data_IF_617810995708
#
_entry.id   IF_617810995708
#
_cell.length_a   1.000
_cell.length_b   1.000
_cell.length_c   1.000
_cell.angle_alpha   90.00
_cell.angle_beta   90.00
_cell.angle_gamma   90.00
#
_symmetry.space_group_name_H-M   'P 1'
#
loop_
_entity.id
_entity.type
_entity.pdbx_description
1 polymer ?
#
# COMPACT_ATOMS: atom_id res chain seq x y z
N UNK A 1 0.15 24.44 -1.42
CA UNK A 1 -0.63 25.33 -1.82
C UNK A 1 0.00 25.97 -3.63
N UNK A 2 -1.31 25.73 -4.04
CA UNK A 2 -0.94 25.43 -5.61
C UNK A 2 -1.97 26.54 -6.10
N UNK A 3 -1.22 27.41 -7.30
CA UNK A 3 -1.62 28.70 -7.66
C UNK A 3 -3.03 27.86 -8.66
N UNK A 4 -2.93 26.75 -8.86
CA UNK A 4 -3.77 26.51 -10.21
C UNK A 4 -5.51 25.99 -9.77
N UNK A 5 -5.27 25.12 -8.58
CA UNK A 5 -6.26 24.63 -7.88
C UNK A 5 -6.56 25.39 -6.23
N UNK A 6 -8.39 26.12 -6.22
CA UNK A 6 -8.07 26.06 -4.65
C UNK A 6 -8.83 25.74 -3.95
N UNK A 7 -9.34 24.37 -4.36
CA UNK A 7 -9.54 23.28 -3.57
C UNK A 7 -8.72 22.59 -3.32
N UNK A 8 -8.59 21.31 -2.23
CA UNK A 8 -8.12 20.28 -1.91
C UNK A 8 -8.59 19.23 -2.29
N UNK A 9 -8.03 18.11 -3.70
CA UNK A 9 -8.85 16.81 -3.78
C UNK A 9 -9.67 16.37 -3.28
N UNK A 10 -10.93 16.13 -3.30
CA UNK A 10 -11.98 15.05 -2.59
C UNK A 10 -11.71 13.69 -2.81
N UNK A 11 -12.25 12.35 -1.70
CA UNK A 11 -12.79 11.53 -1.97
C UNK A 11 -11.76 10.54 -2.00
N UNK A 12 -11.65 9.25 -2.59
CA UNK A 12 -10.73 8.17 -2.51
C UNK A 12 -10.70 7.49 -3.80
N UNK A 13 -9.58 7.42 -4.13
CA UNK A 13 -8.80 6.84 -5.56
C UNK A 13 -7.87 5.60 -4.98
N UNK A 14 -8.04 4.59 -5.43
CA UNK A 14 -7.11 3.55 -5.52
C UNK A 14 -6.82 2.95 -6.77
N UNK A 15 -5.86 2.88 -6.97
CA UNK A 15 -5.26 2.34 -8.07
C UNK A 15 -4.36 1.02 -7.57
N UNK A 16 -4.85 -0.32 -8.62
CA UNK A 16 -3.84 -1.61 -8.13
C UNK A 16 -3.05 -1.84 -9.77
N UNK A 17 -2.22 -2.13 -9.94
CA UNK A 17 -1.46 -2.20 -11.11
C UNK A 17 -0.46 -3.58 -11.03
N UNK A 18 -1.10 -4.54 -11.49
CA UNK A 18 -0.73 -5.93 -11.61
C UNK A 18 0.50 -5.57 -12.77
N UNK A 19 0.94 -6.46 -12.27
CA UNK A 19 2.87 -6.53 -12.75
C UNK A 19 2.62 -7.37 -14.05
N UNK A 20 3.19 -7.14 -15.05
CA UNK A 20 2.88 -8.11 -16.29
C UNK A 20 4.30 -9.11 -16.41
N UNK A 21 4.75 -9.14 -15.82
CA UNK A 21 5.97 -9.93 -15.61
C UNK A 21 6.19 -10.92 -14.08
N UNK A 22 5.67 -10.19 -13.59
CA UNK A 22 5.21 -11.17 -11.73
C UNK A 22 3.83 -11.42 -11.45
N UNK A 23 3.32 -12.39 -12.27
CA UNK A 23 2.42 -12.51 -11.51
C UNK A 23 2.10 -13.02 -10.02
N UNK A 24 0.44 -12.52 -9.61
CA UNK A 24 0.65 -12.53 -8.09
C UNK A 24 1.52 -11.41 -6.91
N UNK A 25 1.82 -10.20 -8.17
CA UNK A 25 2.74 -9.03 -7.41
C UNK A 25 1.91 -7.51 -8.40
N UNK A 26 1.49 -7.09 -7.39
CA UNK A 26 1.07 -5.96 -8.00
C UNK A 26 1.37 -4.05 -6.76
N UNK A 27 1.41 -3.47 -7.43
CA UNK A 27 1.84 -2.11 -7.04
C UNK A 27 0.18 -1.32 -6.49
N UNK A 28 -0.11 -1.09 -5.76
CA UNK A 28 -0.85 -0.30 -4.92
C UNK A 28 -0.63 1.28 -4.56
N UNK A 29 -1.49 2.01 -4.73
CA UNK A 29 -0.89 3.52 -4.85
C UNK A 29 -2.69 4.09 -4.53
N UNK A 30 -2.77 4.25 -3.23
CA UNK A 30 -3.94 4.79 -2.56
C UNK A 30 -4.11 6.97 -2.23
N UNK A 31 -4.85 7.28 -2.78
CA UNK A 31 -4.87 8.57 -2.45
C UNK A 31 -6.51 8.83 -1.82
N UNK A 32 -6.36 9.32 -0.43
CA UNK A 32 -7.42 9.10 0.39
C UNK A 32 -7.42 10.95 1.15
N UNK A 33 -8.01 11.68 0.44
CA UNK A 33 -7.91 13.38 1.08
C UNK A 33 -8.79 13.05 2.48
N UNK A 34 -9.54 12.32 2.74
CA UNK A 34 -9.87 12.01 3.92
C UNK A 34 -9.25 12.02 5.34
N UNK A 35 -8.15 11.41 4.93
CA UNK A 35 -7.48 10.94 5.74
C UNK A 35 -8.11 9.79 6.86
N UNK A 36 -8.77 8.36 6.40
CA UNK A 36 -8.95 7.50 6.62
C UNK A 36 -7.45 6.50 7.36
N UNK A 37 -7.97 5.78 8.31
CA UNK A 37 -6.61 4.97 9.22
C UNK A 37 -6.71 3.21 8.16
N UNK A 38 -7.47 3.25 7.28
CA UNK A 38 -7.53 2.38 6.52
C UNK A 38 -8.13 2.03 5.17
N UNK A 39 -8.43 1.49 4.17
CA UNK A 39 -9.36 1.68 2.85
C UNK A 39 -9.19 0.18 2.59
N UNK A 40 -10.63 -0.49 1.46
CA UNK A 40 -10.94 -1.72 1.70
C UNK A 40 -10.51 -1.59 -0.37
N UNK A 41 -9.19 -2.51 -0.25
CA UNK A 41 -8.58 -2.73 -2.10
C UNK A 41 -9.03 -3.79 -2.27
N UNK A 42 -9.42 -3.78 -3.42
CA UNK A 42 -9.84 -4.61 -4.39
C UNK A 42 -8.46 -5.38 -5.15
N UNK A 43 -8.30 -6.76 -4.61
CA UNK A 43 -6.77 -7.48 -5.25
C UNK A 43 -7.29 -8.36 -6.30
N UNK A 44 -8.15 -8.81 -6.53
CA UNK A 44 -8.97 -9.90 -7.53
C UNK A 44 -8.11 -9.85 -8.74
N UNK A 45 -7.64 -8.75 -9.22
CA UNK A 45 -6.73 -9.03 -10.77
C UNK A 45 -5.62 -9.30 -10.28
N UNK A 46 -5.03 -9.77 -9.00
CA UNK A 46 -3.56 -9.98 -8.47
C UNK A 46 -3.69 -11.76 -8.10
N UNK A 47 -4.69 -11.84 -6.95
CA UNK A 47 -5.01 -12.89 -6.36
C UNK A 47 -6.16 -13.68 -6.70
N UNK A 48 -6.33 -14.92 -6.30
CA UNK A 48 -7.34 -15.64 -6.54
C UNK A 48 -7.79 -16.20 -5.08
N UNK A 49 -9.01 -16.40 -4.23
CA UNK A 49 -9.33 -17.05 -3.37
C UNK A 49 -8.73 -17.89 -2.66
N UNK A 50 -8.35 -18.27 -1.91
CA UNK A 50 -7.38 -19.07 -0.94
C UNK A 50 -5.73 -18.68 -1.47
N UNK A 51 -5.12 -17.84 -2.05
CA UNK A 51 -3.48 -17.76 -1.87
C UNK A 51 -3.40 -16.94 -0.63
N UNK A 52 -2.18 -17.22 -0.17
CA UNK A 52 -1.61 -16.18 0.73
C UNK A 52 -0.98 -15.26 -0.03
N UNK A 53 -0.79 -13.86 1.03
CA UNK A 53 0.05 -12.74 0.52
C UNK A 53 0.25 -12.40 1.48
N UNK A 54 1.37 -11.24 1.67
CA UNK A 54 1.61 -10.06 1.96
C UNK A 54 1.93 -8.75 0.98
N UNK A 55 1.16 -7.71 1.88
CA UNK A 55 1.20 -6.41 2.03
C UNK A 55 2.49 -5.87 2.58
N UNK A 56 3.81 -5.00 1.55
CA UNK A 56 4.93 -4.20 1.76
C UNK A 56 4.81 -3.05 1.25
N UNK A 57 4.81 -2.07 2.78
CA UNK A 57 4.81 -0.33 2.51
C UNK A 57 5.80 -0.43 1.28
N UNK A 58 6.04 0.57 0.54
CA UNK A 58 7.15 1.35 -0.66
C UNK A 58 7.62 1.72 0.00
N UNK A 59 7.97 2.25 1.26
CA UNK A 59 8.65 3.13 1.79
C UNK A 59 9.82 2.45 2.55
N UNK A 60 9.09 1.80 3.11
CA UNK A 60 9.46 0.46 3.81
C UNK A 60 9.69 -1.17 3.76
N UNK A 61 10.12 -1.59 2.05
CA UNK A 61 9.95 -2.51 1.19
C UNK A 61 10.96 -3.64 1.80
N UNK A 62 11.49 -3.31 2.74
CA UNK A 62 12.25 -4.86 3.18
C UNK A 62 12.22 -4.81 4.83
N UNK A 63 11.22 -3.69 5.20
CA UNK A 63 10.68 -4.15 6.62
C UNK A 63 9.59 -5.36 6.95
N UNK A 64 9.04 -5.39 7.89
CA UNK A 64 7.94 -6.16 8.34
C UNK A 64 6.47 -5.59 7.38
N UNK A 65 5.92 -7.04 7.12
CA UNK A 65 4.71 -6.41 6.22
C UNK A 65 3.66 -5.73 7.18
N UNK A 66 3.18 -5.19 6.12
CA UNK A 66 1.76 -4.12 6.94
C UNK A 66 0.82 -5.12 7.13
N UNK A 67 0.47 -5.76 6.06
CA UNK A 67 -0.51 -7.14 6.37
C UNK A 67 -0.12 -8.41 6.21
N UNK A 68 -0.32 -9.15 6.38
CA UNK A 68 -0.39 -10.68 6.60
C UNK A 68 -1.67 -11.34 5.76
N UNK A 69 -2.28 -12.04 5.31
CA UNK A 69 -3.73 -13.11 4.81
C UNK A 69 -3.48 -13.99 4.01
N UNK A 70 -4.57 -14.83 4.00
CA UNK A 70 -5.29 -15.70 2.73
C UNK A 70 -6.20 -14.77 1.93
N UNK A 71 -6.47 -14.45 1.05
CA UNK A 71 -7.22 -13.74 0.34
C UNK A 71 -8.33 -14.50 0.13
N UNK A 72 -9.88 -13.75 0.39
CA UNK A 72 -10.74 -14.91 0.45
C UNK A 72 -11.90 -13.92 -0.60
N UNK A 73 -11.38 -13.44 -1.66
CA UNK A 73 -11.95 -12.96 -2.79
C UNK A 73 -12.76 -11.86 -2.22
N UNK A 74 -12.61 -11.20 -1.23
CA UNK A 74 -13.90 -10.19 -0.70
C UNK A 74 -12.75 -8.90 -0.87
N UNK A 75 -12.70 -7.56 -1.35
CA UNK A 75 -11.39 -6.52 -0.94
C UNK A 75 -11.05 -6.58 0.46
N UNK A 76 -9.91 -6.38 0.82
CA UNK A 76 -8.88 -6.17 1.69
C UNK A 76 -9.02 -4.93 2.67
N UNK A 77 -9.03 -5.27 3.43
CA UNK A 77 -8.86 -4.04 4.28
C UNK A 77 -7.27 -3.58 4.94
N UNK A 78 -6.94 -2.65 3.87
CA UNK A 78 -5.72 -2.69 4.15
C UNK A 78 -5.38 -1.24 4.89
N UNK A 79 -4.47 -1.47 5.88
CA UNK A 79 -4.31 0.10 6.77
C UNK A 79 -3.69 1.19 5.99
N UNK A 80 -3.73 1.82 6.21
CA UNK A 80 -3.09 3.66 5.74
C UNK A 80 -2.50 3.95 6.78
N UNK A 81 -2.71 3.45 8.35
CA UNK A 81 -2.00 3.79 9.56
C UNK A 81 -0.55 3.49 9.69
N UNK A 82 -0.57 2.55 9.51
CA UNK A 82 0.92 1.43 9.17
C UNK A 82 2.25 2.08 8.96
N UNK A 83 1.95 3.39 8.07
CA UNK A 83 2.48 4.67 7.56
C UNK A 83 3.71 5.39 9.07
N UNK A 84 2.66 4.64 10.30
CA UNK A 84 3.75 5.42 11.50
C UNK A 84 4.76 4.36 11.61
N UNK A 85 5.15 3.57 10.40
CA UNK A 85 6.20 2.58 10.93
C UNK A 85 7.66 3.40 10.16
N UNK A 86 8.81 3.21 10.57
CA UNK A 86 9.89 3.22 10.20
C UNK A 86 10.22 3.38 8.83
N UNK A 87 10.29 4.49 8.22
CA UNK A 87 10.92 4.75 6.87
C UNK A 87 12.19 3.85 6.76
N UNK A 88 12.28 3.50 5.76
CA UNK A 88 13.80 2.59 5.52
C UNK A 88 15.29 3.90 5.47
N UNK A 89 15.89 3.72 6.00
CA UNK A 89 16.97 4.67 6.38
C UNK A 89 18.02 4.65 5.66
N UNK A 90 18.28 5.81 4.61
CA UNK A 90 19.94 5.16 4.03
C UNK A 90 20.97 5.09 4.36
N UNK A 91 21.73 3.93 3.61
CA UNK A 91 22.78 3.48 3.73
C UNK A 91 24.03 4.73 4.15
N UNK A 92 24.54 4.39 5.52
CA UNK A 92 25.29 6.02 5.73
C UNK A 92 24.71 6.60 7.11
N UNK A 93 23.30 6.68 7.47
CA UNK A 93 22.70 7.23 8.00
C UNK A 93 22.02 8.47 7.45
N UNK A 94 20.97 9.10 8.54
CA UNK A 94 20.39 10.36 7.21
C UNK A 94 20.49 11.39 9.30
N UNK A 95 20.84 12.44 8.54
CA UNK A 95 20.90 13.68 9.47
C UNK A 95 19.51 14.72 9.67
N UNK A 96 18.47 13.93 8.67
CA UNK A 96 17.27 14.22 9.37
C UNK A 96 16.76 13.10 9.86
N UNK A 97 15.58 13.29 10.48
CA UNK A 97 13.89 12.30 10.87
C UNK A 97 13.33 12.55 9.36
N UNK A 98 13.49 10.47 8.71
CA UNK A 98 13.01 10.66 7.75
C UNK A 98 11.75 10.62 8.67
N UNK A 99 9.98 10.78 7.44
CA UNK A 99 9.10 10.76 7.77
C UNK A 99 8.67 10.34 7.00
N UNK A 100 7.12 9.08 7.05
CA UNK A 100 6.56 8.64 6.23
C UNK A 100 5.64 9.31 5.55
N UNK A 101 5.03 9.07 4.08
CA UNK A 101 3.92 9.91 4.15
C UNK A 101 2.38 9.78 4.83
N UNK A 102 1.87 10.94 5.08
CA UNK A 102 0.48 11.03 5.85
C UNK A 102 -0.46 10.17 5.17
N UNK A 103 -1.26 9.69 6.26
CA UNK A 103 -2.96 8.72 5.80
C UNK A 103 -3.40 9.10 4.34
N UNK A 104 -2.89 10.69 4.05
CA UNK A 104 -3.79 10.70 3.05
C UNK A 104 -3.03 10.20 1.29
N UNK A 105 -2.29 9.88 1.90
CA UNK A 105 -0.92 9.12 0.63
C UNK A 105 -0.39 7.96 1.01
N UNK A 106 -0.53 6.47 0.59
CA UNK A 106 -0.25 5.09 0.62
C UNK A 106 0.39 4.55 -0.57
N UNK A 107 2.14 3.69 -0.76
CA UNK A 107 2.11 3.40 -1.51
C UNK A 107 2.62 2.06 -1.05
N UNK A 108 1.86 1.21 -1.74
CA UNK A 108 2.50 -0.62 -1.14
C UNK A 108 2.09 -1.60 -2.31
N UNK A 109 3.26 -2.79 -2.14
CA UNK A 109 3.78 -4.03 -2.93
C UNK A 109 2.84 -5.20 -2.43
N UNK A 110 1.51 -5.33 -3.02
CA UNK A 110 0.95 -6.98 -2.75
C UNK A 110 2.07 -7.80 -3.73
N UNK A 111 2.54 -9.10 -2.60
CA UNK A 111 3.34 -9.87 -3.23
C UNK A 111 2.06 -11.12 -2.79
N UNK A 112 2.18 -12.03 -3.43
CA UNK A 112 1.27 -13.46 -3.15
C UNK A 112 2.34 -14.56 -2.84
N UNK A 113 2.50 -15.07 -1.42
CA UNK A 113 3.37 -15.92 -0.97
C UNK A 113 3.55 -16.90 -0.82
N UNK A 114 1.90 -17.96 -1.36
CA UNK A 114 1.61 -19.13 -1.63
C UNK A 114 0.06 -18.93 -2.30
N UNK A 115 -0.01 -19.99 -3.64
CA UNK A 115 -0.85 -20.13 -4.10
C UNK A 115 -1.78 -21.01 -3.56
N UNK A 116 -3.35 -21.23 -3.56
CA UNK A 116 -4.88 -22.13 -3.34
C UNK A 116 -4.00 -22.92 -3.81
N UNK A 117 -4.82 -24.43 -3.09
CA UNK A 117 -4.82 -25.60 -3.15
C UNK A 117 -5.75 -25.75 -4.48
#
# INVERSE_FOLDING_TARGET
NNTYLTSSPTGLHIEVRPNAYEPGRANIAVYDWSGASSVAVDLSQVLTAGDSFQILDAQNYFGAPVLLGTYNGSPVNLPLSSTNAAVAEPIGGSSVVVKHTSTQFGAFVVIRTAQAK
#
